data_IF_301381653230
#
_entry.id   IF_301381653230
#
_cell.length_a   1.000
_cell.length_b   1.000
_cell.length_c   1.000
_cell.angle_alpha   90.00
_cell.angle_beta   90.00
_cell.angle_gamma   90.00
#
_symmetry.space_group_name_H-M   'P 1'
#
loop_
_entity.id
_entity.type
_entity.pdbx_description
1 polymer ?
#
# COMPACT_ATOMS: atom_id res chain seq x y z
N UNK A 1 3.62 -10.79 -8.04
CA UNK A 1 3.92 -10.75 -6.71
C UNK A 1 5.20 -10.08 -6.88
N UNK A 2 5.67 -9.50 -5.61
CA UNK A 2 6.65 -7.94 -5.38
C UNK A 2 7.73 -8.48 -6.43
N UNK A 3 8.30 -9.27 -6.62
CA UNK A 3 9.64 -9.68 -7.29
C UNK A 3 9.56 -9.48 -8.90
N UNK A 4 8.18 -10.08 -9.71
CA UNK A 4 8.02 -9.28 -10.29
C UNK A 4 7.77 -7.96 -11.22
N UNK A 5 7.36 -7.19 -10.06
CA UNK A 5 7.42 -5.74 -9.70
C UNK A 5 8.50 -4.70 -10.16
N UNK A 6 9.66 -5.74 -9.28
CA UNK A 6 10.44 -5.01 -9.07
C UNK A 6 11.86 -5.93 -9.60
N UNK A 7 11.64 -6.48 -11.08
CA UNK A 7 12.28 -6.89 -11.81
C UNK A 7 12.07 -6.22 -13.00
N UNK A 8 12.70 -5.14 -13.44
CA UNK A 8 12.47 -4.08 -14.91
C UNK A 8 13.09 -5.11 -15.45
N UNK A 9 12.49 -4.69 -17.08
CA UNK A 9 12.69 -5.60 -18.33
C UNK A 9 13.92 -4.86 -19.06
N UNK A 10 14.46 -5.53 -19.60
CA UNK A 10 15.62 -5.19 -20.59
C UNK A 10 15.11 -4.04 -21.59
N UNK A 11 15.33 -3.14 -21.54
CA UNK A 11 15.07 -1.08 -22.50
C UNK A 11 14.34 -0.76 -21.62
N UNK A 12 13.53 -1.06 -20.27
CA UNK A 12 12.86 -0.25 -19.53
C UNK A 12 13.91 -0.01 -18.41
N UNK A 13 13.23 1.59 -17.94
CA UNK A 13 13.94 2.16 -16.91
C UNK A 13 13.07 2.73 -15.72
N UNK A 14 12.85 2.06 -14.47
CA UNK A 14 12.03 2.93 -13.44
C UNK A 14 12.77 4.32 -13.30
N UNK A 15 11.50 4.79 -13.00
CA UNK A 15 12.04 6.80 -12.29
C UNK A 15 11.79 6.96 -11.21
N UNK A 16 10.45 6.30 -10.25
CA UNK A 16 9.85 6.41 -8.82
C UNK A 16 9.55 4.57 -8.77
N UNK A 17 9.20 4.88 -7.57
CA UNK A 17 7.91 3.82 -6.72
C UNK A 17 7.30 5.02 -6.50
N UNK A 18 5.68 3.96 -6.33
CA UNK A 18 4.67 4.74 -5.77
C UNK A 18 3.91 3.62 -4.78
N UNK A 19 3.64 4.09 -3.34
CA UNK A 19 3.20 3.50 -2.34
C UNK A 19 1.50 3.53 -2.72
N UNK A 20 1.12 2.76 -2.80
CA UNK A 20 -0.45 2.66 -2.63
C UNK A 20 -1.10 2.53 -1.20
N UNK A 21 -1.07 4.03 -0.80
CA UNK A 21 -1.88 3.92 0.89
C UNK A 21 -3.11 4.21 0.52
N UNK A 22 -4.11 4.47 -0.62
CA UNK A 22 -5.35 5.22 -0.70
C UNK A 22 -6.01 4.30 -0.23
N UNK A 23 -6.26 3.22 -0.23
CA UNK A 23 -7.54 2.24 0.33
C UNK A 23 -8.72 3.48 0.22
N UNK A 24 -9.14 3.29 -1.21
CA UNK A 24 -10.77 3.78 -1.92
C UNK A 24 -11.29 2.78 -1.77
N UNK A 25 -11.34 1.55 -1.60
CA UNK A 25 -12.39 0.44 -1.01
C UNK A 25 -13.32 1.01 0.04
N UNK A 26 -14.82 1.29 0.37
CA UNK A 26 -15.45 1.52 1.07
C UNK A 26 -15.38 0.66 2.26
N UNK A 27 -15.24 1.09 3.34
CA UNK A 27 -15.11 0.62 4.68
C UNK A 27 -13.82 -0.35 4.61
N UNK A 28 -12.81 -0.44 4.17
CA UNK A 28 -11.45 -1.00 4.20
C UNK A 28 -10.78 0.23 4.91
N UNK A 29 -10.03 -0.56 6.21
CA UNK A 29 -9.59 0.73 6.86
C UNK A 29 -8.18 -0.38 7.12
N UNK A 30 -7.25 -1.25 7.08
CA UNK A 30 -6.33 -1.88 7.39
C UNK A 30 -5.02 -1.01 6.94
N UNK A 31 -5.26 -1.08 5.85
CA UNK A 31 -3.71 -0.22 5.11
C UNK A 31 -3.95 1.38 6.02
N UNK A 32 -4.98 1.90 6.53
CA UNK A 32 -4.85 2.86 6.82
C UNK A 32 -4.53 3.05 8.37
N UNK A 33 -4.87 1.88 8.69
CA UNK A 33 -4.10 1.04 10.11
C UNK A 33 -2.58 1.10 10.24
N UNK A 34 -2.06 0.35 8.97
CA UNK A 34 -1.28 -0.15 8.66
C UNK A 34 -0.22 1.21 8.49
N UNK A 35 -0.43 2.22 7.75
CA UNK A 35 0.42 3.71 7.77
C UNK A 35 0.81 4.11 9.25
N UNK A 36 -0.35 3.97 10.50
CA UNK A 36 -0.25 4.57 11.71
C UNK A 36 0.88 3.51 12.56
N UNK A 37 0.04 2.56 12.26
CA UNK A 37 1.08 1.57 13.48
C UNK A 37 2.30 1.23 12.66
N UNK A 38 2.56 1.06 11.47
CA UNK A 38 3.41 0.78 10.83
C UNK A 38 4.78 1.66 10.18
N UNK A 39 4.52 3.11 10.34
CA UNK A 39 5.18 4.25 9.31
C UNK A 39 6.51 4.42 9.12
N UNK A 40 7.14 3.90 10.40
CA UNK A 40 8.67 3.99 10.18
C UNK A 40 8.90 2.59 9.31
N UNK A 41 8.29 1.31 9.74
CA UNK A 41 8.75 0.09 8.97
C UNK A 41 8.44 0.25 7.75
N UNK A 42 7.14 1.01 7.17
CA UNK A 42 6.70 1.16 6.21
C UNK A 42 7.98 2.56 5.25
N UNK A 43 8.02 3.53 5.69
CA UNK A 43 9.18 4.20 5.21
C UNK A 43 10.75 3.50 4.83
N UNK A 44 10.85 3.06 5.38
CA UNK A 44 12.21 2.09 5.56
C UNK A 44 11.93 0.77 4.28
N UNK A 45 10.80 0.34 4.03
CA UNK A 45 10.40 -0.77 3.39
C UNK A 45 10.31 0.23 2.11
N UNK A 46 10.15 1.69 1.47
CA UNK A 46 10.06 2.12 0.62
C UNK A 46 11.42 2.33 0.27
N UNK A 47 12.64 2.50 0.93
CA UNK A 47 13.88 3.13 0.79
C UNK A 47 14.72 1.42 0.55
N UNK A 48 14.25 0.90 0.67
CA UNK A 48 14.50 -1.26 0.09
C UNK A 48 14.06 -0.93 -1.26
N UNK A 49 12.74 -0.82 -1.69
CA UNK A 49 12.29 -0.56 -2.78
C UNK A 49 13.06 -0.06 -3.57
N UNK A 50 13.37 1.16 -3.32
CA UNK A 50 14.00 2.05 -4.24
C UNK A 50 15.39 1.65 -4.70
N UNK A 51 16.55 1.47 -3.45
CA UNK A 51 17.21 0.74 -3.88
C UNK A 51 17.19 -0.44 -4.71
N UNK A 52 16.12 -1.39 -4.59
CA UNK A 52 15.85 -2.53 -5.91
C UNK A 52 15.83 -1.99 -6.92
N UNK A 53 15.31 -1.26 -7.35
CA UNK A 53 15.17 -0.51 -8.82
C UNK A 53 15.83 0.30 -9.13
N UNK A 54 16.84 0.68 -7.96
CA UNK A 54 17.46 1.60 -8.81
C UNK A 54 17.43 3.34 -8.92
N UNK A 55 16.10 3.68 -7.96
CA UNK A 55 15.37 4.90 -8.34
C UNK A 55 15.48 5.99 -6.82
N UNK A 56 15.50 7.55 -7.00
CA UNK A 56 16.38 8.59 -5.94
C UNK A 56 15.23 9.02 -5.75
N UNK A 57 13.72 8.50 -6.03
CA UNK A 57 12.54 9.03 -5.67
C UNK A 57 11.14 8.00 -5.16
N UNK A 58 10.81 8.21 -4.21
CA UNK A 58 9.45 7.39 -4.60
C UNK A 58 8.66 8.53 -3.50
N UNK A 59 7.18 8.38 -3.74
CA UNK A 59 5.34 8.75 -3.56
C UNK A 59 4.85 7.69 -2.94
N UNK A 60 4.22 8.56 -1.71
CA UNK A 60 2.64 7.48 -1.00
C UNK A 60 1.84 8.47 -1.34
N UNK A 61 1.08 7.94 -2.00
CA UNK A 61 -0.44 8.47 -2.05
C UNK A 61 -1.10 7.78 -0.73
N UNK A 62 -2.21 8.99 -0.71
CA UNK A 62 -2.74 8.91 0.41
C UNK A 62 -3.85 9.76 0.36
N UNK A 63 -5.37 9.26 0.67
CA UNK A 63 -6.39 10.49 0.46
C UNK A 63 -6.44 11.25 1.28
N UNK A 64 -6.90 12.31 0.94
CA UNK A 64 -7.13 13.33 2.38
C UNK A 64 -8.35 13.39 3.04
N UNK A 65 -9.10 12.32 3.13
CA UNK A 65 -9.83 11.76 4.31
C UNK A 65 -9.05 10.94 5.29
N UNK A 66 -7.45 10.95 4.99
CA UNK A 66 -6.85 10.39 6.14
C UNK A 66 -5.67 10.92 6.35
N UNK A 67 -6.29 12.53 7.60
CA UNK A 67 -4.85 13.63 7.64
C UNK A 67 -4.30 13.01 8.07
N UNK A 68 -4.50 12.08 9.63
CA UNK A 68 -3.78 11.50 10.66
C UNK A 68 -2.61 11.01 9.71
N UNK A 69 -2.96 9.95 9.07
CA UNK A 69 -1.47 9.27 8.32
C UNK A 69 -0.95 10.02 7.85
N UNK A 70 -1.66 11.02 7.02
CA UNK A 70 -0.84 12.00 6.20
C UNK A 70 0.34 12.62 6.87
N UNK A 71 -0.05 13.08 7.75
CA UNK A 71 0.44 14.18 9.13
C UNK A 71 1.61 13.12 9.75
N UNK A 72 1.46 11.92 10.06
CA UNK A 72 2.24 10.98 10.51
C UNK A 72 3.39 10.30 9.54
N UNK A 73 2.78 10.04 8.31
CA UNK A 73 4.03 9.55 7.38
C UNK A 73 5.26 10.71 6.46
N UNK A 74 4.13 11.93 6.63
CA UNK A 74 5.09 13.36 6.26
C UNK A 74 6.43 13.44 7.12
N UNK A 75 5.90 13.72 8.11
CA UNK A 75 6.71 13.53 9.56
C UNK A 75 7.86 12.90 9.18
N UNK A 76 7.44 11.64 9.25
CA UNK A 76 8.67 10.61 9.01
C UNK A 76 9.18 10.67 7.69
N UNK A 77 8.96 10.76 6.96
CA UNK A 77 9.56 10.87 5.40
C UNK A 77 10.21 11.94 5.59
N UNK A 78 10.32 12.96 6.25
CA UNK A 78 10.95 14.02 6.10
C UNK A 78 12.73 14.09 6.83
N UNK A 79 12.83 12.60 7.42
CA UNK A 79 14.13 12.27 7.63
C UNK A 79 14.64 11.20 6.67
N UNK A 80 14.27 11.01 5.26
CA UNK A 80 14.28 10.30 4.16
C UNK A 80 14.58 10.85 2.64
N UNK A 81 16.14 10.70 2.26
CA UNK A 81 15.96 11.71 0.87
C UNK A 81 15.08 10.87 -0.18
N UNK A 82 14.14 11.90 -0.83
CA UNK A 82 13.23 11.71 -1.86
C UNK A 82 12.07 10.72 -2.22
N UNK A 83 12.15 10.80 -0.68
CA UNK A 83 10.32 9.87 -0.42
C UNK A 83 9.17 11.41 0.04
N UNK A 84 8.17 11.61 -0.52
CA UNK A 84 7.41 12.64 -0.89
C UNK A 84 5.74 11.95 -0.46
N UNK A 85 5.00 11.83 0.54
CA UNK A 85 3.89 12.01 0.87
C UNK A 85 3.22 13.03 0.07
N UNK A 86 1.72 12.27 -1.18
CA UNK A 86 1.05 12.86 -1.93
C UNK A 86 -0.07 13.38 -1.72
N UNK A 87 -1.30 13.70 -0.83
CA UNK A 87 -2.20 14.17 -0.87
C UNK A 87 -3.39 14.10 -2.24
N UNK A 88 -4.17 12.73 -2.27
CA UNK A 88 -4.92 12.48 -3.18
C UNK A 88 -6.21 13.03 -2.57
N UNK A 89 -7.08 13.16 -3.71
CA UNK A 89 -8.41 13.45 -3.68
C UNK A 89 -9.79 11.98 -3.45
N UNK A 90 -10.05 12.34 -2.61
CA UNK A 90 -11.29 11.17 -2.24
C UNK A 90 -11.51 10.55 -3.53
N UNK A 91 -11.60 9.72 -4.48
CA UNK A 91 -12.41 9.61 -5.99
C UNK A 91 -12.49 8.16 -6.11
N UNK A 92 -13.28 7.41 -6.20
CA UNK A 92 -13.17 5.92 -6.54
C UNK A 92 -13.12 5.49 -7.99
N UNK A 93 -12.02 4.74 -8.60
CA UNK A 93 -11.01 3.82 -8.17
C UNK A 93 -9.84 4.35 -7.83
N UNK A 94 -9.65 5.90 -7.11
CA UNK A 94 -8.29 6.42 -6.81
C UNK A 94 -7.16 5.37 -6.78
N UNK A 95 -7.55 4.60 -5.80
CA UNK A 95 -6.28 3.51 -5.59
C UNK A 95 -6.16 2.20 -6.99
N UNK A 96 -6.62 2.68 -7.64
CA UNK A 96 -6.72 1.71 -8.90
C UNK A 96 -5.26 2.23 -9.48
N UNK A 97 -4.21 1.47 -9.75
CA UNK A 97 -3.12 1.37 -10.01
C UNK A 97 -3.10 2.03 -11.44
N UNK A 98 -3.38 2.24 -12.62
CA UNK A 98 -3.62 3.55 -13.45
C UNK A 98 -3.80 4.92 -12.94
N UNK A 99 -4.72 5.22 -12.01
CA UNK A 99 -5.24 6.19 -11.81
C UNK A 99 -4.56 6.65 -10.87
N UNK A 100 -3.66 6.11 -9.42
CA UNK A 100 -2.95 6.50 -9.24
C UNK A 100 -1.81 6.96 -9.82
N UNK A 101 -1.32 6.47 -10.61
CA UNK A 101 0.04 6.96 -11.47
C UNK A 101 -0.53 8.18 -12.34
N UNK A 102 -1.67 8.52 -12.60
CA UNK A 102 -2.01 9.58 -13.07
C UNK A 102 -2.28 10.78 -12.66
N UNK A 103 -2.38 10.56 -11.25
CA UNK A 103 -3.05 11.36 -10.11
C UNK A 103 -1.25 11.64 -9.53
N UNK A 104 -0.36 10.82 -9.50
CA UNK A 104 1.04 11.21 -8.75
C UNK A 104 1.81 11.52 -10.03
N UNK A 105 2.07 11.35 -10.80
CA UNK A 105 3.05 11.51 -12.28
C UNK A 105 2.27 12.16 -13.38
N UNK A 106 1.23 12.42 -13.61
CA UNK A 106 0.73 12.96 -14.84
C UNK A 106 0.50 12.61 -16.16
N UNK A 107 0.77 11.26 -15.55
CA UNK A 107 1.44 10.00 -16.69
C UNK A 107 0.28 8.99 -16.90
N UNK A 108 -0.60 8.77 -18.21
CA UNK A 108 -1.25 7.84 -18.38
C UNK A 108 -0.88 6.69 -18.78
N UNK A 109 -1.11 5.56 -18.45
CA UNK A 109 -0.57 3.88 -18.61
C UNK A 109 -1.15 3.78 -19.68
N UNK A 110 -0.54 2.83 -20.81
CA UNK A 110 -1.67 2.78 -22.06
C UNK A 110 -2.56 1.36 -21.74
N UNK A 111 -3.58 1.05 -22.54
CA UNK A 111 -3.79 -0.23 -22.53
C UNK A 111 -3.19 -1.19 -22.43
N UNK A 112 -3.60 -2.94 -22.31
CA UNK A 112 -2.80 -3.60 -22.11
C UNK A 112 -2.36 -4.17 -23.85
N UNK A 113 -0.93 -4.38 -23.65
CA UNK A 113 -0.03 -5.01 -22.46
C UNK A 113 0.73 -4.49 -22.00
N UNK A 114 0.56 -3.02 -22.23
CA UNK A 114 1.25 -1.66 -21.42
C UNK A 114 0.75 -2.27 -19.82
N UNK A 115 1.95 -1.91 -18.92
CA UNK A 115 2.20 -1.79 -17.64
C UNK A 115 2.65 -0.53 -16.91
N UNK A 116 3.04 -0.32 -15.22
CA UNK A 116 3.03 0.87 -15.00
C UNK A 116 4.60 1.03 -15.52
N UNK A 117 5.41 -0.40 -15.62
CA UNK A 117 6.80 0.31 -15.52
C UNK A 117 7.27 0.90 -17.04
N UNK A 118 6.41 0.82 -18.34
CA UNK A 118 6.09 1.46 -19.29
C UNK A 118 6.24 2.95 -19.30
N UNK A 119 5.56 3.48 -18.12
CA UNK A 119 5.88 5.30 -17.84
C UNK A 119 6.71 5.31 -16.84
N UNK A 120 8.01 4.22 -16.74
CA UNK A 120 8.71 4.45 -15.69
C UNK A 120 8.12 4.69 -13.95
N UNK A 121 6.94 3.63 -13.89
CA UNK A 121 6.46 3.33 -12.45
C UNK A 121 6.54 2.10 -12.07
N UNK A 122 7.06 1.91 -10.55
CA UNK A 122 6.98 0.95 -9.76
C UNK A 122 5.63 0.46 -8.75
N UNK A 123 4.56 0.54 -9.01
CA UNK A 123 3.75 0.75 -7.64
C UNK A 123 3.40 -0.88 -6.48
N UNK A 124 3.83 -0.55 -5.28
CA UNK A 124 3.47 -1.66 -4.00
C UNK A 124 2.35 -0.86 -3.50
N UNK A 125 1.83 -2.01 -2.61
CA UNK A 125 0.82 -1.42 -1.81
C UNK A 125 1.55 -1.09 -0.44
N UNK A 126 0.93 -0.19 0.61
CA UNK A 126 1.15 0.23 1.93
C UNK A 126 2.21 -1.30 2.51
N UNK A 127 0.62 -1.95 3.09
CA UNK A 127 0.73 -3.14 3.88
C UNK A 127 2.27 -3.65 2.85
N UNK A 128 1.89 -4.38 1.16
CA UNK A 128 3.25 -4.98 0.96
C UNK A 128 4.21 -4.46 1.90
N UNK A 129 4.61 -3.17 1.86
CA UNK A 129 6.55 -2.73 1.65
C UNK A 129 6.45 -2.81 3.17
N UNK A 130 5.41 -2.55 3.83
CA UNK A 130 5.63 -3.60 5.16
C UNK A 130 6.52 -4.83 5.74
N UNK A 131 5.40 -5.18 4.58
CA UNK A 131 6.29 -6.98 4.45
C UNK A 131 7.39 -7.01 3.86
N UNK A 132 7.82 -5.82 3.09
CA UNK A 132 9.20 -5.85 2.50
C UNK A 132 10.42 -5.82 3.07
N UNK A 133 10.11 -4.72 4.01
CA UNK A 133 10.86 -4.43 5.48
C UNK A 133 11.16 -5.14 6.37
N UNK A 134 9.83 -6.20 6.77
CA UNK A 134 9.82 -7.16 7.60
C UNK A 134 10.76 -8.73 7.06
N UNK A 135 10.37 -8.71 5.72
CA UNK A 135 11.66 -9.94 5.17
C UNK A 135 12.95 -9.38 4.98
N UNK A 136 13.07 -8.09 4.57
CA UNK A 136 14.78 -8.18 4.79
C UNK A 136 15.74 -8.07 5.59
N UNK A 137 14.84 -6.86 6.57
CA UNK A 137 15.31 -6.43 7.97
C UNK A 137 15.49 -7.62 9.31
N UNK A 138 14.52 -8.14 9.18
CA UNK A 138 13.52 -8.90 10.53
C UNK A 138 13.52 -10.75 10.06
N UNK A 139 14.10 -10.51 8.78
CA UNK A 139 14.01 -12.21 8.17
C UNK A 139 12.70 -12.80 8.60
N UNK A 140 11.18 -12.34 8.45
CA UNK A 140 10.17 -12.46 8.49
C UNK A 140 9.31 -12.54 7.67
N UNK A 141 8.88 -14.13 6.97
CA UNK A 141 8.16 -14.21 5.88
C UNK A 141 6.71 -13.79 6.11
N UNK A 142 6.24 -13.30 4.86
CA UNK A 142 4.94 -12.82 4.60
C UNK A 142 3.76 -14.18 5.12
N UNK A 143 3.47 -14.09 6.24
CA UNK A 143 2.59 -15.36 6.61
C UNK A 143 1.37 -14.60 7.68
N UNK A 144 1.32 -13.37 7.42
CA UNK A 144 0.05 -13.01 8.15
C UNK A 144 -0.33 -11.62 7.24
N UNK A 145 -1.73 -10.97 7.53
CA UNK A 145 -2.12 -9.71 6.96
C UNK A 145 -3.11 -8.76 7.63
N UNK A 146 -3.11 -7.80 7.65
CA UNK A 146 -4.44 -7.48 8.25
C UNK A 146 -5.46 -7.60 7.57
N UNK A 147 -6.65 -7.88 8.08
CA UNK A 147 -8.32 -8.21 7.03
C UNK A 147 -8.83 -7.22 8.02
N UNK A 148 -9.68 -6.19 7.46
CA UNK A 148 -10.77 -5.70 7.71
C UNK A 148 -12.22 -6.97 7.25
N UNK A 149 -12.70 -7.22 8.56
CA UNK A 149 -14.42 -7.51 9.10
C UNK A 149 -15.00 -6.45 9.45
N UNK A 150 -16.26 -6.51 8.23
CA UNK A 150 -16.92 -5.31 8.39
C UNK A 150 -18.38 -5.61 7.38
N UNK A 151 -19.73 -4.97 7.80
CA UNK A 151 -20.74 -5.17 7.09
C UNK A 151 -21.96 -4.99 7.46
N UNK A 152 -23.02 -4.82 7.14
CA UNK A 152 -24.10 -4.61 8.01
C UNK A 152 -24.58 -5.61 8.84
N UNK A 153 -24.19 -6.97 8.45
CA UNK A 153 -24.69 -7.95 9.60
C UNK A 153 -23.16 -8.51 10.53
N UNK A 154 -22.28 -7.66 10.58
CA UNK A 154 -21.23 -7.48 11.70
C UNK A 154 -21.75 -6.77 12.85
N UNK A 155 -21.44 -7.13 14.15
CA UNK A 155 -21.52 -6.63 15.31
C UNK A 155 -20.87 -5.90 15.56
N UNK A 156 -19.35 -5.89 15.28
CA UNK A 156 -17.75 -5.15 15.89
C UNK A 156 -16.91 -5.25 14.88
N UNK A 157 -17.41 -4.37 13.53
CA UNK A 157 -16.41 -4.33 12.56
C UNK A 157 -15.17 -3.80 13.51
N UNK A 158 -14.09 -4.39 12.70
CA UNK A 158 -12.87 -4.65 13.34
C UNK A 158 -11.47 -5.13 12.02
N UNK A 159 -10.32 -4.55 12.28
CA UNK A 159 -9.35 -5.15 11.62
C UNK A 159 -8.31 -6.39 12.14
N UNK A 160 -8.12 -7.54 11.56
CA UNK A 160 -8.15 -8.89 12.56
C UNK A 160 -6.43 -8.80 11.90
N UNK A 161 -5.70 -8.87 12.70
CA UNK A 161 -4.31 -9.73 12.39
C UNK A 161 -4.32 -11.12 12.09
N UNK A 162 -4.22 -11.60 10.91
CA UNK A 162 -4.96 -12.79 10.49
C UNK A 162 -3.77 -13.59 9.92
N UNK A 163 -3.18 -15.01 10.46
CA UNK A 163 -2.44 -15.98 9.63
C UNK A 163 -3.02 -16.48 8.38
N UNK A 164 -2.17 -16.67 6.95
CA UNK A 164 -2.99 -16.99 6.16
C UNK A 164 -2.74 -18.68 5.98
N UNK A 165 -4.36 -18.91 5.62
CA UNK A 165 -4.78 -20.26 5.65
C UNK A 165 -5.92 -20.09 7.02
N UNK A 166 -6.44 -19.03 7.37
CA UNK A 166 -7.37 -18.87 8.57
C UNK A 166 -9.07 -18.84 7.90
N UNK A 167 -9.58 -19.59 8.49
CA UNK A 167 -10.93 -19.88 7.71
C UNK A 167 -11.72 -18.72 7.84
N UNK A 168 -12.15 -18.04 7.29
CA UNK A 168 -13.30 -17.17 6.97
C UNK A 168 -14.33 -16.93 8.26
N UNK A 169 -14.93 -18.22 8.52
CA UNK A 169 -15.87 -18.57 9.59
C UNK A 169 -15.10 -17.97 10.79
N UNK A 170 -13.86 -18.35 10.92
CA UNK A 170 -13.39 -17.72 12.56
C UNK A 170 -13.07 -16.33 12.16
N UNK A 171 -13.32 -15.50 11.58
CA UNK A 171 -12.76 -13.93 11.32
C UNK A 171 -13.95 -13.41 11.62
N UNK A 172 -15.43 -13.91 10.79
CA UNK A 172 -16.87 -14.19 11.01
C UNK A 172 -17.29 -13.88 12.74
N UNK A 173 -16.35 -14.56 12.94
CA UNK A 173 -17.13 -15.73 14.60
C UNK A 173 -16.09 -14.46 15.40
N UNK A 174 -14.95 -14.61 15.24
CA UNK A 174 -14.13 -12.82 16.04
C UNK A 174 -14.97 -11.89 15.95
N UNK A 175 -15.62 -11.30 14.90
CA UNK A 175 -15.75 -9.74 14.96
C UNK A 175 -17.73 -10.02 15.28
N UNK A 176 -18.09 -11.32 15.39
CA UNK A 176 -19.46 -11.54 15.56
C UNK A 176 -20.58 -11.40 14.35
N UNK A 177 -22.36 -11.41 14.84
CA UNK A 177 -22.90 -11.98 13.89
C UNK A 177 -23.84 -11.11 14.34
N UNK A 178 -24.75 -10.25 13.82
CA UNK A 178 -25.81 -9.63 14.37
C UNK A 178 -27.13 -10.71 14.37
N UNK A 179 -28.14 -10.82 15.32
CA UNK A 179 -29.07 -12.04 14.92
C UNK A 179 -29.61 -11.71 14.00
N UNK A 180 -30.21 -12.18 12.72
CA UNK A 180 -31.05 -11.72 11.54
C UNK A 180 -32.43 -11.48 12.42
#
# INVERSE_FOLDING_TARGET
PTHVKLSVPPGKKAECVIINGVECEPYLTSDHRTMLEHGEELVVGVTILMKAVGVGKAYIGIENNKPDAIAHLTKIAAGYKGIEVVPLKVMYPQGGEKQLIAAVMGRQVPPPPARPIDVGAVVCNASTTVAVYQAVLKNKPLIERVVTVTGKSVKEPKNLLTRMGTQISALIEAAGVLPG
#
